data_IF_496133764525
#
_entry.id   IF_496133764525
#
_cell.length_a   1.000
_cell.length_b   1.000
_cell.length_c   1.000
_cell.angle_alpha   90.00
_cell.angle_beta   90.00
_cell.angle_gamma   90.00
#
_symmetry.space_group_name_H-M   'P 1'
#
loop_
_entity.id
_entity.type
_entity.pdbx_description
1 polymer ?
#
# COMPACT_ATOMS: atom_id res chain seq x y z
N UNK A 1 -6.23 64.02 28.70
CA UNK A 1 -4.94 65.00 28.10
C UNK A 1 -3.96 64.72 26.86
N UNK A 2 -4.21 64.80 25.66
CA UNK A 2 -3.28 64.25 24.89
C UNK A 2 -1.89 64.76 24.82
N UNK A 3 -0.85 63.76 24.74
CA UNK A 3 0.77 64.11 24.91
C UNK A 3 1.33 64.17 23.42
N UNK A 4 2.18 65.31 23.34
CA UNK A 4 1.90 66.00 22.22
C UNK A 4 3.72 65.21 21.40
N UNK A 5 3.01 64.94 19.89
CA UNK A 5 4.51 64.58 19.27
C UNK A 5 5.59 66.24 19.08
N UNK A 6 6.74 65.69 18.68
CA UNK A 6 7.72 66.12 18.13
C UNK A 6 8.13 65.56 17.07
N UNK A 7 7.60 65.37 15.56
CA UNK A 7 8.22 65.45 14.33
C UNK A 7 10.02 65.64 14.02
N UNK A 8 10.83 64.97 13.55
CA UNK A 8 12.04 64.95 13.26
C UNK A 8 12.15 65.13 12.03
N UNK A 9 12.83 65.84 10.98
CA UNK A 9 12.71 66.03 9.80
C UNK A 9 14.24 64.81 9.62
N UNK A 10 14.10 64.33 8.14
CA UNK A 10 15.18 63.25 8.20
C UNK A 10 16.64 64.08 7.41
N UNK A 11 17.70 63.41 7.43
CA UNK A 11 18.51 63.42 6.62
C UNK A 11 19.22 62.16 5.42
N UNK A 12 18.57 62.24 4.54
CA UNK A 12 19.20 61.08 3.33
C UNK A 12 20.79 61.17 3.06
N UNK A 13 21.47 60.40 3.68
CA UNK A 13 22.82 59.65 3.30
C UNK A 13 22.89 58.67 1.88
N UNK A 14 22.93 59.42 1.33
CA UNK A 14 23.28 58.20 -0.18
C UNK A 14 24.97 57.75 -0.06
N UNK A 15 25.07 56.99 0.25
CA UNK A 15 26.37 55.83 0.21
C UNK A 15 26.24 55.47 -1.01
N UNK A 16 27.31 56.79 -1.35
CA UNK A 16 28.46 55.83 -3.32
C UNK A 16 28.49 54.85 -3.21
N UNK A 17 27.47 54.24 -4.23
CA UNK A 17 28.36 52.66 -4.82
C UNK A 17 29.31 52.72 -5.79
N UNK A 18 30.19 52.11 -5.05
CA UNK A 18 31.62 52.21 -5.39
C UNK A 18 31.26 51.12 -6.97
N UNK A 19 32.19 51.68 -8.40
CA UNK A 19 32.22 51.15 -9.36
C UNK A 19 32.55 49.57 -9.09
N UNK A 20 32.41 48.09 -9.78
CA UNK A 20 33.08 46.98 -9.65
C UNK A 20 34.25 47.32 -10.62
N UNK A 21 35.11 46.43 -10.66
CA UNK A 21 36.63 46.62 -10.85
C UNK A 21 36.23 45.21 -12.12
N UNK A 22 36.63 45.45 -13.43
CA UNK A 22 36.79 45.03 -14.69
C UNK A 22 37.45 43.48 -14.31
N UNK A 23 36.60 42.41 -14.60
CA UNK A 23 36.88 41.05 -14.73
C UNK A 23 38.27 40.53 -15.43
N UNK A 24 38.81 39.82 -15.02
CA UNK A 24 40.11 39.66 -15.65
C UNK A 24 40.17 38.70 -16.82
N UNK A 25 40.20 38.16 -18.25
CA UNK A 25 39.67 37.49 -19.16
C UNK A 25 41.33 36.79 -18.99
N UNK A 26 40.86 35.88 -18.28
CA UNK A 26 42.06 34.61 -18.37
C UNK A 26 42.04 33.71 -19.80
N UNK A 27 42.99 34.02 -20.19
CA UNK A 27 43.03 33.55 -21.95
C UNK A 27 43.56 32.36 -21.87
N UNK A 28 42.58 31.56 -22.47
CA UNK A 28 42.51 30.08 -23.03
C UNK A 28 43.81 29.98 -23.98
N UNK A 29 44.92 29.17 -22.71
CA UNK A 29 45.90 28.30 -23.67
C UNK A 29 45.39 27.70 -25.20
N UNK A 30 46.52 27.89 -25.89
CA UNK A 30 45.92 26.72 -27.40
C UNK A 30 46.31 25.99 -27.18
N UNK A 31 45.41 25.17 -27.36
CA UNK A 31 45.55 23.17 -27.62
C UNK A 31 46.28 22.84 -28.42
N UNK A 32 47.73 22.70 -28.12
CA UNK A 32 48.22 21.45 -29.07
C UNK A 32 47.82 20.70 -29.90
N UNK A 33 47.78 21.15 -31.14
CA UNK A 33 47.50 19.90 -32.24
C UNK A 33 48.36 18.48 -32.15
N UNK A 34 48.17 17.92 -31.73
CA UNK A 34 48.82 16.67 -31.76
C UNK A 34 48.97 16.08 -33.25
N UNK A 35 50.17 16.23 -34.04
CA UNK A 35 49.79 15.84 -35.48
C UNK A 35 50.13 14.69 -35.75
N UNK A 36 48.86 13.45 -35.53
CA UNK A 36 49.29 12.08 -35.84
C UNK A 36 49.95 12.22 -36.90
N UNK A 37 50.92 11.18 -36.91
CA UNK A 37 51.73 10.51 -38.00
C UNK A 37 51.15 9.38 -38.65
N UNK A 38 51.29 9.26 -39.80
CA UNK A 38 50.55 7.78 -40.70
C UNK A 38 51.92 6.68 -40.52
N UNK A 39 51.03 5.63 -39.64
CA UNK A 39 52.06 4.59 -39.77
C UNK A 39 52.00 3.76 -40.49
N UNK A 40 52.54 2.76 -41.43
CA UNK A 40 52.40 2.28 -42.03
C UNK A 40 51.80 1.13 -42.73
N UNK A 41 51.17 1.15 -43.69
CA UNK A 41 50.12 -0.10 -44.35
C UNK A 41 50.46 -1.63 -44.24
N UNK A 42 50.41 -2.30 -43.13
CA UNK A 42 50.36 -3.60 -42.96
C UNK A 42 49.30 -4.16 -43.78
N UNK A 43 49.35 -4.65 -45.65
CA UNK A 43 48.61 -5.65 -46.18
C UNK A 43 48.66 -7.16 -44.89
N UNK A 44 47.87 -7.60 -44.27
CA UNK A 44 47.24 -8.76 -43.75
C UNK A 44 46.21 -9.46 -44.82
N UNK A 45 46.78 -10.52 -45.03
CA UNK A 45 45.56 -11.33 -46.17
C UNK A 45 44.47 -11.35 -45.84
N UNK A 46 43.12 -11.28 -46.86
CA UNK A 46 42.23 -11.67 -46.67
C UNK A 46 42.32 -13.08 -46.82
N UNK A 47 41.61 -13.92 -45.81
CA UNK A 47 41.47 -15.58 -45.51
C UNK A 47 40.62 -15.52 -43.85
N UNK A 48 39.58 -15.25 -43.42
CA UNK A 48 38.70 -15.97 -42.41
C UNK A 48 37.60 -15.45 -42.48
N UNK A 49 36.73 -15.90 -42.60
CA UNK A 49 35.11 -15.48 -42.68
C UNK A 49 34.76 -15.78 -41.38
N UNK A 50 35.53 -15.63 -40.10
CA UNK A 50 34.75 -15.39 -39.30
C UNK A 50 34.04 -14.16 -39.03
N UNK A 51 32.42 -14.15 -39.67
CA UNK A 51 31.73 -13.60 -39.09
C UNK A 51 31.97 -13.15 -37.57
N UNK A 52 32.37 -12.05 -37.13
CA UNK A 52 32.36 -12.00 -35.49
C UNK A 52 30.77 -11.41 -35.40
N UNK A 53 30.44 -12.32 -35.25
CA UNK A 53 29.18 -12.27 -34.78
C UNK A 53 28.94 -11.54 -33.18
N UNK A 54 29.10 -10.33 -33.20
CA UNK A 54 28.81 -9.26 -32.25
C UNK A 54 28.00 -10.41 -31.19
N UNK A 55 28.16 -10.89 -30.26
CA UNK A 55 26.97 -11.11 -29.70
C UNK A 55 26.52 -9.81 -28.58
N UNK A 56 25.85 -9.45 -29.31
CA UNK A 56 24.89 -8.47 -28.47
C UNK A 56 24.63 -8.99 -27.30
N UNK A 57 25.42 -9.46 -26.32
CA UNK A 57 25.08 -9.59 -24.86
C UNK A 57 24.08 -8.22 -24.71
N UNK A 58 22.91 -9.03 -24.37
CA UNK A 58 21.94 -7.69 -23.91
C UNK A 58 22.75 -7.50 -22.51
N UNK A 59 23.56 -6.44 -22.22
CA UNK A 59 24.01 -5.62 -21.87
C UNK A 59 23.46 -4.19 -21.48
N UNK A 60 22.04 -3.88 -22.30
CA UNK A 60 21.60 -2.88 -22.53
C UNK A 60 19.98 -3.21 -21.46
N UNK A 61 20.21 -2.68 -20.23
CA UNK A 61 18.83 -2.19 -19.81
C UNK A 61 18.01 -1.71 -20.41
N UNK A 62 16.59 -2.11 -20.15
CA UNK A 62 15.47 -1.09 -21.29
C UNK A 62 15.06 -0.28 -20.44
N UNK A 63 15.34 1.03 -20.96
CA UNK A 63 14.65 2.15 -20.27
C UNK A 63 13.37 2.25 -20.80
N UNK A 64 12.01 2.68 -19.94
CA UNK A 64 10.64 3.00 -19.82
C UNK A 64 10.53 3.63 -19.35
N UNK A 65 9.70 4.39 -19.86
CA UNK A 65 8.94 5.41 -19.11
C UNK A 65 7.09 5.69 -19.72
N UNK A 66 6.37 5.90 -18.16
CA UNK A 66 5.26 5.84 -18.25
C UNK A 66 4.58 6.60 -17.40
N UNK A 67 3.32 7.40 -17.41
CA UNK A 67 2.73 6.87 -16.28
C UNK A 67 1.25 6.34 -15.78
N UNK A 68 1.16 5.98 -14.53
CA UNK A 68 -0.32 4.95 -13.88
C UNK A 68 -0.60 5.84 -13.16
N UNK A 69 -2.33 5.59 -13.03
CA UNK A 69 -3.10 5.70 -11.68
C UNK A 69 -2.69 4.79 -10.60
N UNK A 70 -2.54 5.38 -9.53
CA UNK A 70 -2.06 4.79 -7.86
C UNK A 70 -3.18 4.09 -7.13
N UNK A 71 -3.97 5.08 -7.12
CA UNK A 71 -5.01 5.30 -6.28
C UNK A 71 -6.21 6.53 -6.72
N UNK A 72 -7.27 6.21 -6.31
CA UNK A 72 -8.49 7.14 -6.59
C UNK A 72 -9.45 6.63 -5.14
N UNK A 73 -9.55 7.64 -4.64
CA UNK A 73 -10.90 7.50 -3.18
C UNK A 73 -11.69 9.30 -3.12
N UNK A 74 -12.88 9.03 -2.47
CA UNK A 74 -13.44 10.12 -1.80
C UNK A 74 -12.62 10.55 -0.44
N UNK A 75 -12.80 11.36 -0.48
CA UNK A 75 -12.49 12.03 0.99
C UNK A 75 -13.46 12.97 1.52
N UNK A 76 -14.43 12.22 2.64
CA UNK A 76 -15.80 12.98 3.03
C UNK A 76 -15.26 14.09 4.09
N UNK A 77 -16.00 14.81 4.22
CA UNK A 77 -15.87 15.87 4.98
C UNK A 77 -16.09 15.77 6.72
N UNK A 78 -16.21 13.84 6.99
CA UNK A 78 -16.00 13.78 8.37
C UNK A 78 -14.40 13.43 8.60
N UNK A 79 -13.80 13.38 7.62
CA UNK A 79 -12.63 13.14 8.28
C UNK A 79 -11.51 13.76 9.42
N UNK A 80 -11.10 13.26 10.01
CA UNK A 80 -11.01 13.58 11.04
C UNK A 80 -9.24 14.55 10.84
N UNK A 81 -8.71 15.76 11.77
CA UNK A 81 -7.60 16.10 11.25
C UNK A 81 -6.28 15.63 11.35
N UNK A 82 -5.47 15.32 11.14
CA UNK A 82 -4.16 14.76 11.18
C UNK A 82 -4.96 13.51 11.04
N UNK A 83 -5.58 12.85 9.93
CA UNK A 83 -5.89 11.19 9.79
C UNK A 83 -5.07 11.07 8.66
N UNK A 84 -4.10 9.50 8.49
CA UNK A 84 -3.66 9.12 7.20
C UNK A 84 -4.55 8.54 6.76
N UNK A 85 -4.56 9.08 5.01
CA UNK A 85 -5.23 8.94 3.91
C UNK A 85 -4.92 7.81 2.91
N UNK A 86 -3.40 8.25 3.35
CA UNK A 86 -2.89 7.04 1.93
C UNK A 86 -1.66 7.09 2.88
N UNK A 87 -0.88 5.59 2.56
CA UNK A 87 -0.16 5.19 3.02
C UNK A 87 0.18 3.92 2.01
N UNK A 88 1.38 3.91 0.81
CA UNK A 88 1.54 2.89 0.16
C UNK A 88 3.27 2.78 -0.21
N UNK A 89 3.34 1.96 -0.20
CA UNK A 89 5.24 1.71 -0.87
C UNK A 89 4.71 1.15 -1.81
N UNK A 90 5.93 2.44 -2.71
CA UNK A 90 6.47 2.00 -3.98
C UNK A 90 6.69 0.89 -4.69
N UNK A 91 6.33 0.11 -5.35
CA UNK A 91 6.35 -1.24 -5.82
C UNK A 91 5.73 -0.99 -7.36
N UNK A 92 7.10 -2.17 -8.67
CA UNK A 92 6.15 -2.21 -9.34
C UNK A 92 4.66 -2.34 -9.75
N UNK A 93 4.71 -3.24 -8.70
CA UNK A 93 2.81 -4.49 -8.81
C UNK A 93 1.59 -2.78 -9.17
N UNK A 94 2.15 -1.70 -8.31
CA UNK A 94 1.17 -0.49 -8.02
C UNK A 94 1.10 -0.06 -9.41
N UNK A 95 1.75 -0.05 -9.92
CA UNK A 95 1.32 0.58 -11.36
C UNK A 95 0.93 -0.30 -12.70
N UNK A 96 -0.44 -0.06 -13.27
CA UNK A 96 -0.79 -0.92 -13.80
C UNK A 96 0.14 -1.81 -15.34
N UNK A 97 0.64 -0.37 -16.12
CA UNK A 97 1.50 -0.46 -17.03
C UNK A 97 3.07 -0.95 -16.70
N UNK A 98 3.27 -0.42 -15.25
CA UNK A 98 4.57 -0.57 -14.91
C UNK A 98 4.95 -2.39 -14.55
N UNK A 99 3.80 -2.49 -14.09
CA UNK A 99 3.25 -4.27 -13.59
C UNK A 99 4.08 -5.57 -14.29
N UNK A 100 3.28 -4.71 -15.40
CA UNK A 100 3.27 -5.79 -17.08
C UNK A 100 4.32 -5.88 -17.72
N UNK A 101 5.06 -4.31 -17.19
CA UNK A 101 6.48 -4.31 -17.97
C UNK A 101 7.68 -5.10 -17.30
N UNK A 102 7.55 -4.94 -15.84
CA UNK A 102 8.39 -5.44 -14.73
C UNK A 102 8.38 -7.19 -14.55
N UNK A 103 7.07 -7.75 -14.88
CA UNK A 103 7.21 -9.23 -14.90
C UNK A 103 7.81 -9.67 -15.65
N UNK A 104 8.92 -9.21 -16.72
CA UNK A 104 9.72 -9.70 -18.00
C UNK A 104 11.19 -9.46 -17.40
N UNK A 105 11.11 -9.18 -16.19
CA UNK A 105 12.65 -8.60 -15.41
C UNK A 105 12.61 -9.15 -14.19
N UNK A 106 13.86 -8.60 -13.79
CA UNK A 106 14.28 -9.79 -12.14
C UNK A 106 14.50 -8.19 -11.52
N UNK A 107 15.21 -7.03 -12.21
CA UNK A 107 15.46 -6.08 -11.80
C UNK A 107 15.34 -4.41 -12.05
N UNK A 108 14.91 -3.10 -11.18
CA UNK A 108 14.94 -2.27 -11.86
C UNK A 108 15.57 -1.43 -11.11
N UNK A 109 15.69 0.07 -12.18
CA UNK A 109 16.08 1.20 -11.33
C UNK A 109 15.63 2.36 -11.78
N UNK A 110 14.99 2.92 -10.87
CA UNK A 110 14.13 4.30 -11.09
C UNK A 110 15.09 5.29 -11.15
N UNK A 111 14.97 6.30 -12.31
CA UNK A 111 15.50 7.77 -12.51
C UNK A 111 14.63 8.83 -12.53
N UNK A 112 13.05 8.57 -12.52
CA UNK A 112 12.46 10.09 -12.11
C UNK A 112 11.23 8.95 -11.30
N UNK A 113 10.40 9.88 -10.65
CA UNK A 113 9.33 9.37 -9.64
C UNK A 113 8.50 10.78 -9.22
N UNK A 114 7.33 10.84 -10.22
CA UNK A 114 6.68 12.39 -9.66
C UNK A 114 5.48 11.77 -9.67
N UNK A 115 4.37 12.07 -8.51
CA UNK A 115 3.17 11.84 -7.80
C UNK A 115 2.52 13.19 -7.78
N UNK A 116 1.91 12.97 -8.57
CA UNK A 116 0.60 13.81 -9.48
C UNK A 116 -0.65 13.97 -8.52
N UNK A 117 -0.74 14.45 -6.90
CA UNK A 117 -1.69 14.89 -6.49
C UNK A 117 -3.07 15.05 -7.23
N UNK A 118 -4.39 14.67 -7.83
CA UNK A 118 -5.05 15.44 -9.15
C UNK A 118 -6.46 15.50 -7.72
N UNK A 119 -6.80 16.77 -6.97
CA UNK A 119 -7.86 17.24 -6.45
C UNK A 119 -9.01 17.36 -6.82
N UNK A 120 -10.23 16.95 -7.53
CA UNK A 120 -11.18 17.78 -8.03
C UNK A 120 -12.43 18.41 -7.34
N UNK A 121 -12.09 18.66 -6.22
CA UNK A 121 -13.08 19.40 -5.24
C UNK A 121 -13.10 20.71 -6.00
N UNK A 122 -14.08 21.21 -5.57
CA UNK A 122 -14.60 22.83 -5.76
C UNK A 122 -13.84 24.19 -5.51
N UNK A 123 -13.00 25.20 -5.96
CA UNK A 123 -12.98 25.81 -5.25
C UNK A 123 -13.54 27.00 -3.57
N UNK A 124 -14.66 26.40 -3.55
CA UNK A 124 -15.41 26.55 -2.48
C UNK A 124 -14.93 25.79 -0.85
N UNK A 125 -14.59 24.47 -1.22
CA UNK A 125 -14.25 23.43 -0.43
C UNK A 125 -12.88 23.43 0.07
N UNK A 126 -13.16 24.22 2.08
CA UNK A 126 -12.00 24.63 2.21
C UNK A 126 -11.36 23.39 2.96
N UNK A 127 -10.14 23.98 3.66
CA UNK A 127 -9.24 22.37 4.50
C UNK A 127 -8.01 22.68 3.16
N UNK A 128 -7.28 21.51 4.08
CA UNK A 128 -6.41 21.34 3.74
C UNK A 128 -5.60 19.81 3.48
N UNK A 129 -5.04 19.09 2.93
CA UNK A 129 -3.70 18.01 2.77
C UNK A 129 -2.70 18.17 3.13
N UNK A 130 -1.48 17.05 3.61
CA UNK A 130 -0.47 17.21 3.54
C UNK A 130 -0.01 16.05 2.54
N UNK A 131 1.15 15.81 0.99
CA UNK A 131 1.21 15.00 1.00
C UNK A 131 3.11 14.76 0.82
N UNK A 132 3.86 13.46 1.16
CA UNK A 132 4.80 13.59 0.85
C UNK A 132 5.52 12.04 -0.01
N UNK A 133 6.81 12.30 -0.12
CA UNK A 133 7.35 10.89 -0.30
C UNK A 133 8.84 10.45 0.53
N UNK A 134 8.37 9.80 1.31
CA UNK A 134 9.35 8.89 2.58
C UNK A 134 10.50 8.23 1.84
N UNK A 135 11.54 8.51 1.83
CA UNK A 135 12.93 7.09 0.90
C UNK A 135 12.95 5.91 1.54
N UNK A 136 12.07 6.07 3.05
CA UNK A 136 12.57 4.59 3.62
C UNK A 136 10.88 3.78 3.65
N UNK A 137 11.23 3.03 2.36
CA UNK A 137 9.69 1.85 2.73
C UNK A 137 9.74 1.05 4.24
N UNK A 138 10.46 0.89 4.56
CA UNK A 138 10.49 0.67 6.12
C UNK A 138 9.62 1.77 7.49
N UNK A 139 9.48 3.08 7.03
CA UNK A 139 9.42 4.14 7.95
C UNK A 139 7.80 4.42 7.47
N UNK A 140 7.21 4.06 8.75
CA UNK A 140 5.37 3.87 8.53
C UNK A 140 5.24 5.06 9.12
N UNK A 141 4.15 5.87 8.87
CA UNK A 141 3.46 6.93 9.60
C UNK A 141 2.40 6.65 10.98
N UNK A 142 2.85 7.32 11.70
CA UNK A 142 1.45 7.08 12.57
C UNK A 142 0.02 7.02 12.45
N UNK A 143 -1.35 6.04 12.81
CA UNK A 143 -2.19 6.59 12.33
C UNK A 143 -3.34 8.20 12.28
N UNK A 144 -2.86 8.40 14.08
CA UNK A 144 -3.31 9.81 13.95
C UNK A 144 -1.89 10.68 14.45
N UNK A 145 -2.29 12.12 14.34
CA UNK A 145 -1.57 12.90 13.82
C UNK A 145 -0.39 13.06 12.82
N UNK A 146 -0.69 11.89 11.40
CA UNK A 146 -0.11 11.62 10.54
C UNK A 146 0.75 13.15 9.80
N UNK A 147 -0.60 14.09 9.94
CA UNK A 147 0.13 15.27 9.07
C UNK A 147 1.53 15.90 9.57
N UNK A 148 1.89 16.14 11.16
CA UNK A 148 2.79 16.50 11.39
C UNK A 148 3.86 15.84 10.97
N UNK A 149 4.03 14.49 10.84
CA UNK A 149 5.06 13.48 10.76
C UNK A 149 5.02 13.67 9.52
N UNK A 150 4.16 13.52 8.48
CA UNK A 150 4.49 13.41 6.99
C UNK A 150 4.88 15.07 6.28
N UNK A 151 5.00 16.37 7.15
CA UNK A 151 5.16 17.70 7.63
C UNK A 151 6.96 17.45 7.74
N UNK A 152 7.53 16.45 8.88
CA UNK A 152 8.93 16.72 8.69
C UNK A 152 9.62 15.81 8.05
N UNK A 153 8.76 15.57 7.16
CA UNK A 153 10.03 14.89 5.84
C UNK A 153 10.43 15.83 4.70
N UNK A 154 11.63 15.95 3.70
CA UNK A 154 12.27 16.69 3.12
C UNK A 154 11.31 16.62 1.74
N UNK A 155 10.97 17.63 1.01
CA UNK A 155 9.90 17.52 0.03
C UNK A 155 8.31 17.31 0.29
N UNK A 156 8.11 17.59 1.61
CA UNK A 156 6.59 17.67 2.02
C UNK A 156 5.70 18.53 1.45
N UNK A 157 4.57 18.82 0.63
CA UNK A 157 4.13 19.61 0.17
C UNK A 157 2.91 19.61 1.00
N UNK A 158 2.08 20.88 1.27
CA UNK A 158 0.78 21.13 1.15
C UNK A 158 0.06 21.87 0.27
N UNK A 159 -1.72 21.35 0.33
CA UNK A 159 -2.44 22.30 -0.61
C UNK A 159 -4.17 22.22 -0.01
N UNK A 160 -4.72 22.99 -0.62
CA UNK A 160 -6.07 23.05 -0.81
C UNK A 160 -6.58 21.65 -1.57
N UNK A 161 -7.67 21.47 -1.15
CA UNK A 161 -8.65 20.06 -1.40
C UNK A 161 -9.00 20.32 -3.12
N UNK A 162 -9.27 21.72 -3.40
CA UNK A 162 -9.12 21.88 -4.85
C UNK A 162 -7.76 22.43 -5.59
N UNK A 163 -6.71 22.35 -5.24
CA UNK A 163 -5.37 22.70 -5.69
C UNK A 163 -4.52 21.33 -5.82
N UNK A 164 -4.47 21.36 -7.14
CA UNK A 164 -3.78 19.41 -7.71
C UNK A 164 -1.61 20.18 -7.45
N UNK A 165 -1.40 19.36 -7.36
CA UNK A 165 -0.21 19.08 -6.27
C UNK A 165 1.05 18.33 -6.74
N UNK A 166 2.14 18.52 -7.11
CA UNK A 166 2.86 17.66 -7.71
C UNK A 166 4.10 17.47 -6.24
N UNK A 167 4.30 16.14 -6.18
CA UNK A 167 5.51 15.78 -5.31
C UNK A 167 6.42 14.95 -6.03
N UNK A 168 7.76 14.97 -5.69
CA UNK A 168 8.86 14.31 -6.57
C UNK A 168 9.49 13.37 -5.63
N UNK A 169 9.51 12.25 -5.96
CA UNK A 169 10.11 11.70 -5.01
C UNK A 169 11.62 11.72 -5.68
N UNK A 170 12.61 11.35 -5.01
CA UNK A 170 14.34 11.81 -5.27
C UNK A 170 14.59 10.25 -5.63
N UNK A 171 15.02 9.35 -6.78
CA UNK A 171 15.62 8.40 -7.36
C UNK A 171 16.56 7.77 -6.53
N UNK A 172 16.20 6.35 -6.02
CA UNK A 172 16.88 5.90 -5.20
C UNK A 172 18.51 5.52 -6.09
N UNK A 173 19.37 5.49 -5.48
CA UNK A 173 20.94 5.46 -6.27
C UNK A 173 21.21 3.93 -6.55
N UNK A 174 20.09 3.01 -5.70
CA UNK A 174 19.98 1.60 -5.99
C UNK A 174 19.38 0.84 -7.28
N UNK A 175 20.06 -0.07 -7.60
CA UNK A 175 19.27 -1.20 -8.37
C UNK A 175 18.33 -2.22 -7.19
N UNK A 176 17.09 -2.03 -7.46
CA UNK A 176 16.08 -2.99 -6.85
C UNK A 176 15.72 -3.93 -7.39
N UNK A 177 14.80 -4.68 -6.74
CA UNK A 177 13.96 -6.10 -7.27
C UNK A 177 12.94 -5.70 -7.53
N UNK A 178 12.27 -6.42 -8.89
CA UNK A 178 10.79 -6.23 -8.91
C UNK A 178 9.94 -6.89 -8.34
N UNK A 179 10.01 -8.37 -7.30
CA UNK A 179 9.69 -8.74 -7.07
C UNK A 179 9.37 -8.02 -5.75
N UNK A 180 8.31 -7.77 -5.03
CA UNK A 180 8.17 -7.31 -3.60
C UNK A 180 8.67 -8.36 -2.58
N UNK A 181 9.68 -8.06 -1.17
CA UNK A 181 9.82 -8.60 -0.25
C UNK A 181 9.52 -7.98 1.05
N UNK A 182 8.30 -8.59 1.59
CA UNK A 182 8.16 -8.03 2.91
C UNK A 182 9.13 -7.96 4.08
N UNK A 183 10.37 -8.57 4.09
CA UNK A 183 11.19 -9.05 5.58
C UNK A 183 12.23 -7.79 5.59
N UNK A 184 12.39 -7.39 4.01
CA UNK A 184 13.35 -6.37 3.67
C UNK A 184 12.48 -5.80 2.89
N UNK A 185 12.19 -4.48 2.93
CA UNK A 185 11.34 -3.62 1.87
C UNK A 185 12.50 -3.00 1.07
N UNK A 186 13.09 -2.43 1.69
CA UNK A 186 14.38 -1.56 0.93
C UNK A 186 14.57 -2.46 -0.13
N UNK A 187 15.19 -3.41 -0.68
CA UNK A 187 15.83 -3.96 -1.67
C UNK A 187 14.52 -4.03 -3.11
N UNK A 188 13.36 -3.80 -2.73
CA UNK A 188 12.05 -4.04 -3.53
C UNK A 188 11.58 -2.51 -4.57
N UNK A 189 11.87 -1.62 -3.11
CA UNK A 189 10.96 -0.61 -2.90
C UNK A 189 11.51 0.56 -2.72
N UNK A 190 11.75 1.79 -3.40
CA UNK A 190 12.33 3.12 -3.41
C UNK A 190 11.60 3.91 -2.08
N UNK A 191 10.58 3.71 -1.50
CA UNK A 191 10.23 4.02 -0.74
C UNK A 191 8.90 4.52 -0.71
N UNK A 192 8.01 5.09 0.54
CA UNK A 192 6.70 4.97 0.46
C UNK A 192 5.99 6.66 0.19
N UNK A 193 4.66 6.76 -0.49
CA UNK A 193 3.95 7.87 -0.49
C UNK A 193 2.96 7.80 -0.05
N UNK A 194 2.79 9.15 0.70
CA UNK A 194 2.27 9.21 2.19
C UNK A 194 0.95 10.69 1.50
N UNK A 195 -0.25 10.31 2.50
CA UNK A 195 -1.30 11.63 2.02
C UNK A 195 -1.88 11.88 3.63
N UNK A 196 -1.92 13.38 4.57
CA UNK A 196 -2.36 12.87 5.82
C UNK A 196 -2.83 14.02 5.21
N UNK A 197 -4.55 14.24 6.04
CA UNK A 197 -5.53 15.54 6.66
C UNK A 197 -5.01 16.23 7.50
N UNK A 198 -4.89 17.45 6.95
CA UNK A 198 -4.63 18.65 8.00
C UNK A 198 -5.37 19.49 8.46
N UNK A 199 -6.67 19.65 7.25
CA UNK A 199 -8.40 20.23 7.62
C UNK A 199 -9.01 19.32 6.69
N UNK A 200 -10.08 18.88 7.57
CA UNK A 200 -10.88 18.16 6.30
C UNK A 200 -11.74 19.02 6.04
N UNK A 201 -12.09 18.58 4.81
CA UNK A 201 -12.61 19.40 3.28
C UNK A 201 -13.94 19.65 4.38
N UNK A 202 -14.66 21.09 3.52
CA UNK A 202 -16.11 21.10 3.99
C UNK A 202 -17.03 20.69 3.60
N UNK A 203 -16.67 20.18 2.32
CA UNK A 203 -17.66 19.35 1.58
C UNK A 203 -16.62 17.87 0.74
N UNK A 204 -17.52 16.39 0.94
CA UNK A 204 -16.86 15.40 0.40
C UNK A 204 -16.14 15.55 -1.59
N UNK A 205 -14.91 15.46 -1.39
CA UNK A 205 -14.10 15.59 -2.69
C UNK A 205 -13.57 13.92 -2.98
N UNK A 206 -13.03 14.28 -4.26
CA UNK A 206 -12.23 12.87 -4.27
C UNK A 206 -10.96 13.29 -4.82
N UNK A 207 -9.72 12.43 -4.50
CA UNK A 207 -8.52 12.41 -5.41
C UNK A 207 -8.12 11.41 -5.97
N UNK A 208 -7.53 11.58 -7.06
CA UNK A 208 -6.57 10.54 -8.13
C UNK A 208 -5.24 10.84 -8.16
N UNK A 209 -3.99 9.81 -7.80
CA UNK A 209 -3.10 9.78 -7.83
C UNK A 209 -2.19 9.85 -9.35
N UNK A 210 -1.58 9.99 -9.71
CA UNK A 210 -1.05 9.44 -10.85
C UNK A 210 0.80 9.65 -10.44
N UNK A 211 0.90 8.49 -11.06
CA UNK A 211 2.81 8.44 -10.74
C UNK A 211 3.00 8.29 -11.99
N UNK A 212 3.93 9.37 -12.42
CA UNK A 212 4.99 9.71 -13.69
C UNK A 212 6.17 9.05 -12.77
N UNK A 213 6.65 8.14 -13.89
CA UNK A 213 8.25 6.93 -14.09
C UNK A 213 8.43 6.78 -14.69
N UNK A 214 9.83 6.69 -14.66
CA UNK A 214 10.98 6.33 -15.60
C UNK A 214 11.66 5.31 -14.79
N UNK A 215 11.60 3.90 -15.55
CA UNK A 215 12.85 3.10 -14.68
C UNK A 215 13.47 2.51 -16.21
N UNK A 216 15.01 2.29 -16.11
CA UNK A 216 15.63 1.10 -16.71
C UNK A 216 15.66 -0.36 -16.19
N UNK A 217 15.25 -1.46 -16.54
CA UNK A 217 14.61 -2.88 -16.39
C UNK A 217 16.47 -3.31 -16.36
N UNK A 218 16.74 -4.39 -15.65
CA UNK A 218 17.88 -4.90 -16.10
C UNK A 218 17.87 -6.73 -15.56
N UNK A 219 18.19 -7.55 -16.13
CA UNK A 219 18.17 -8.99 -15.67
C UNK A 219 17.45 -9.47 -16.22
N UNK A 220 16.04 -10.44 -17.61
CA UNK A 220 15.67 -10.44 -18.27
C UNK A 220 15.07 -12.13 -17.27
N UNK A 221 13.53 -11.54 -16.98
CA UNK A 221 13.17 -13.29 -15.68
C UNK A 221 11.88 -13.46 -16.18
N UNK A 222 10.84 -14.04 -15.80
CA UNK A 222 9.86 -14.07 -15.95
C UNK A 222 9.04 -14.16 -14.48
N UNK A 223 8.97 -13.21 -13.67
CA UNK A 223 8.09 -13.22 -12.43
C UNK A 223 6.69 -12.86 -12.58
N UNK A 224 5.94 -13.65 -11.35
CA UNK A 224 4.97 -13.46 -11.34
C UNK A 224 5.01 -12.81 -10.36
N UNK A 225 4.19 -11.39 -10.60
CA UNK A 225 4.58 -9.93 -10.01
C UNK A 225 2.79 -10.15 -9.03
N UNK A 226 2.78 -10.55 -8.01
CA UNK A 226 1.42 -11.00 -7.09
C UNK A 226 0.70 -9.86 -7.61
N UNK A 227 -0.70 -10.20 -7.35
CA UNK A 227 -1.85 -8.90 -7.37
C UNK A 227 -1.85 -8.44 -6.23
N UNK A 228 -0.80 -7.27 -5.67
CA UNK A 228 -1.08 -6.44 -5.03
C UNK A 228 -1.96 -5.40 -5.80
N UNK A 229 -3.16 -5.62 -5.84
CA UNK A 229 -4.56 -4.58 -5.46
C UNK A 229 -4.76 -4.01 -4.14
N UNK A 230 -4.80 -2.18 -4.45
CA UNK A 230 -5.53 -1.71 -3.44
C UNK A 230 -6.73 -1.19 -3.30
N UNK A 231 -7.41 -1.97 -2.56
CA UNK A 231 -8.86 -1.63 -2.73
C UNK A 231 -8.72 -0.35 -1.12
N UNK A 232 -9.70 0.59 -1.54
CA UNK A 232 -10.05 1.45 -0.95
C UNK A 232 -11.22 1.48 -0.01
N UNK A 233 -11.81 1.35 1.16
CA UNK A 233 -13.14 1.58 1.75
C UNK A 233 -13.71 2.21 1.42
N UNK A 234 -15.34 2.50 0.68
CA UNK A 234 -15.96 3.70 0.54
C UNK A 234 -16.79 3.87 1.63
N UNK A 235 -17.15 3.08 2.51
CA UNK A 235 -17.94 2.61 3.79
C UNK A 235 -17.52 2.38 5.10
N UNK A 236 -17.92 3.18 6.56
CA UNK A 236 -16.87 2.92 8.18
C UNK A 236 -17.46 1.33 7.96
N UNK A 237 -16.29 0.80 8.51
CA UNK A 237 -16.44 -0.48 8.94
C UNK A 237 -16.37 -0.34 10.63
N UNK A 238 -17.16 -1.28 11.10
CA UNK A 238 -17.36 -1.30 12.36
C UNK A 238 -17.51 -2.73 12.83
N UNK A 239 -17.47 -3.09 14.40
CA UNK A 239 -17.89 -4.24 14.69
C UNK A 239 -18.94 -4.13 15.52
N UNK A 240 -19.85 -5.27 15.43
CA UNK A 240 -21.26 -5.69 15.74
C UNK A 240 -21.16 -4.76 17.47
N UNK A 241 -21.89 -4.16 17.96
CA UNK A 241 -21.72 -3.95 19.25
C UNK A 241 -22.30 -4.85 20.23
N UNK A 242 -21.51 -6.03 20.78
CA UNK A 242 -22.15 -6.69 21.73
C UNK A 242 -22.50 -6.20 23.28
N UNK A 243 -23.50 -6.34 23.71
CA UNK A 243 -24.04 -5.85 25.44
C UNK A 243 -23.63 -6.23 26.33
N UNK A 244 -22.23 -7.18 26.06
CA UNK A 244 -21.36 -7.74 27.28
C UNK A 244 -22.07 -8.97 28.32
N UNK A 245 -23.09 -9.44 27.50
CA UNK A 245 -23.96 -10.47 27.58
C UNK A 245 -23.19 -11.77 27.80
N UNK A 246 -22.92 -13.01 28.50
CA UNK A 246 -21.96 -13.97 27.68
C UNK A 246 -22.47 -14.64 26.88
N UNK A 247 -23.84 -14.49 26.78
CA UNK A 247 -24.51 -15.61 26.14
C UNK A 247 -25.44 -14.83 24.81
N UNK A 248 -24.73 -13.60 24.51
CA UNK A 248 -25.04 -13.59 22.95
C UNK A 248 -24.11 -14.04 22.14
N UNK A 249 -24.76 -14.47 20.54
CA UNK A 249 -23.68 -15.69 19.97
C UNK A 249 -22.68 -13.67 18.78
N UNK A 250 -21.15 -14.64 18.66
CA UNK A 250 -20.89 -13.36 18.47
C UNK A 250 -21.04 -13.22 16.52
N UNK A 251 -21.25 -12.11 16.53
CA UNK A 251 -21.73 -11.56 15.04
C UNK A 251 -20.27 -11.78 14.32
N UNK A 252 -20.07 -12.51 13.21
CA UNK A 252 -18.51 -12.85 12.44
C UNK A 252 -18.27 -11.67 11.55
N UNK A 253 -19.11 -10.91 10.86
CA UNK A 253 -19.28 -10.29 9.59
C UNK A 253 -19.69 -8.36 10.39
N UNK A 254 -18.36 -8.12 9.70
CA UNK A 254 -18.13 -6.60 9.56
C UNK A 254 -19.19 -5.38 9.21
N UNK A 255 -19.69 -4.66 9.73
CA UNK A 255 -20.86 -3.60 10.25
C UNK A 255 -20.97 -2.52 9.77
N UNK A 256 -21.84 -1.72 8.89
CA UNK A 256 -22.04 -0.46 8.02
C UNK A 256 -22.19 0.61 9.24
N UNK A 257 -23.08 0.36 10.17
CA UNK A 257 -23.65 0.98 11.10
C UNK A 257 -23.30 0.87 12.61
N UNK A 258 -23.38 1.82 13.68
CA UNK A 258 -23.12 1.93 14.74
C UNK A 258 -24.30 1.38 15.45
N UNK A 259 -25.60 1.76 14.86
CA UNK A 259 -26.88 0.83 15.69
C UNK A 259 -26.91 -0.81 15.02
N UNK A 260 -26.03 -1.44 14.55
CA UNK A 260 -26.40 -2.79 14.27
C UNK A 260 -26.05 -3.77 15.25
N UNK A 261 -25.60 -3.81 16.22
CA UNK A 261 -25.53 -4.69 17.49
C UNK A 261 -26.62 -4.53 18.68
N UNK A 262 -27.32 -3.36 18.27
CA UNK A 262 -28.77 -3.35 18.95
C UNK A 262 -29.96 -4.00 19.02
N UNK A 263 -29.24 -4.54 17.29
CA UNK A 263 -31.24 -4.73 16.29
C UNK A 263 -30.94 -5.97 15.95
N UNK A 264 -29.57 -6.96 15.98
CA UNK A 264 -29.86 -8.00 15.00
C UNK A 264 -29.04 -8.84 16.11
N UNK A 265 -29.44 -10.28 16.48
CA UNK A 265 -28.99 -11.18 17.46
C UNK A 265 -28.13 -12.75 17.06
N UNK A 266 -28.19 -12.21 15.50
CA UNK A 266 -27.71 -13.61 14.55
C UNK A 266 -27.27 -12.60 13.62
N UNK A 267 -25.87 -13.88 13.14
CA UNK A 267 -24.74 -13.09 11.96
C UNK A 267 -26.04 -13.77 10.46
N UNK A 268 -27.00 -14.41 10.23
CA UNK A 268 -27.49 -14.53 9.30
C UNK A 268 -28.61 -13.06 9.60
N UNK A 269 -29.21 -12.87 10.72
CA UNK A 269 -30.15 -11.53 10.47
C UNK A 269 -29.20 -10.66 9.60
N UNK A 270 -28.26 -10.29 9.67
CA UNK A 270 -27.00 -9.52 9.99
C UNK A 270 -26.77 -8.98 8.47
N UNK A 271 -26.89 -10.31 7.51
CA UNK A 271 -26.16 -10.66 6.45
C UNK A 271 -27.48 -10.03 5.25
N UNK A 272 -28.89 -10.71 5.90
CA UNK A 272 -29.97 -10.19 5.05
C UNK A 272 -30.68 -9.02 5.35
N UNK A 273 -30.43 -8.21 6.12
CA UNK A 273 -30.20 -6.81 6.14
C UNK A 273 -29.88 -5.64 5.67
N UNK A 274 -28.38 -6.48 5.00
CA UNK A 274 -27.69 -5.41 4.25
C UNK A 274 -26.55 -4.35 5.20
N UNK A 275 -26.95 -4.30 6.20
CA UNK A 275 -26.22 -3.51 7.22
C UNK A 275 -24.95 -4.25 7.05
N UNK A 276 -24.41 -5.17 7.04
CA UNK A 276 -22.56 -5.86 7.08
C UNK A 276 -22.23 -5.24 5.75
N UNK A 277 -21.02 -4.93 5.67
CA UNK A 277 -19.74 -4.37 4.56
C UNK A 277 -20.36 -6.08 3.20
N UNK A 278 -20.07 -5.19 2.61
CA UNK A 278 -20.22 -6.15 1.37
C UNK A 278 -19.05 -5.99 0.47
N UNK A 279 -18.39 -6.86 -0.33
CA UNK A 279 -17.09 -6.61 -1.53
C UNK A 279 -17.62 -5.56 -2.71
N UNK A 280 -18.86 -4.87 -2.80
CA UNK A 280 -19.20 -3.35 -3.38
C UNK A 280 -18.70 -2.65 -2.82
N UNK A 281 -18.71 -2.18 -1.41
CA UNK A 281 -18.12 -1.46 -0.39
C UNK A 281 -16.35 -1.22 -1.11
N UNK A 282 -15.90 -1.54 -1.74
CA UNK A 282 -14.61 -1.73 -1.37
C UNK A 282 -14.26 -1.36 -3.10
N UNK A 283 -13.57 -0.85 -3.29
CA UNK A 283 -12.58 0.64 -4.87
C UNK A 283 -11.35 -0.43 -4.97
N UNK A 284 -11.37 -1.01 -5.67
CA UNK A 284 -12.00 -1.54 -7.32
C UNK A 284 -13.04 -2.67 -6.24
N UNK A 285 -14.12 -3.24 -6.49
CA UNK A 285 -14.34 -4.53 -6.03
C UNK A 285 -13.96 -5.58 -5.42
N UNK A 286 -14.11 -5.96 -4.55
CA UNK A 286 -13.22 -7.45 -3.39
C UNK A 286 -13.51 -8.38 -4.15
N UNK A 287 -12.40 -9.34 -4.87
CA UNK A 287 -12.89 -10.57 -5.39
C UNK A 287 -13.31 -11.62 -4.26
N UNK A 288 -14.02 -12.64 -5.05
CA UNK A 288 -14.45 -13.62 -4.18
C UNK A 288 -13.33 -14.39 -3.83
N UNK A 289 -12.99 -15.18 -2.54
CA UNK A 289 -11.92 -15.60 -2.29
C UNK A 289 -10.32 -14.80 -2.29
N UNK A 290 -10.17 -13.38 -2.02
CA UNK A 290 -9.39 -12.56 -1.48
C UNK A 290 -9.66 -12.42 -0.17
N UNK A 291 -8.42 -12.71 0.45
CA UNK A 291 -8.01 -12.02 1.95
C UNK A 291 -7.04 -11.06 1.47
N UNK A 292 -7.68 -9.80 2.16
CA UNK A 292 -6.47 -8.58 2.70
C UNK A 292 -5.91 -8.50 3.73
N UNK A 293 -4.77 -7.91 4.07
CA UNK A 293 -3.80 -7.75 4.81
C UNK A 293 -4.49 -6.94 5.79
N UNK A 294 -4.61 -6.59 7.08
CA UNK A 294 -4.87 -5.68 8.46
C UNK A 294 -3.64 -4.78 8.18
N UNK A 295 -3.28 -3.99 8.52
CA UNK A 295 -2.05 -2.42 8.13
C UNK A 295 -1.85 -3.28 9.87
N UNK A 296 -2.74 -3.30 10.86
CA UNK A 296 -2.36 -3.75 11.95
C UNK A 296 -2.99 -5.08 12.59
N UNK A 297 -2.14 -5.98 13.23
CA UNK A 297 -3.30 -6.80 13.93
C UNK A 297 -4.00 -6.28 14.96
N UNK A 298 -5.34 -7.28 14.48
CA UNK A 298 -6.37 -6.57 15.53
C UNK A 298 -6.55 -7.74 16.57
N UNK A 299 -6.37 -7.93 18.17
CA UNK A 299 -6.60 -8.94 19.34
C UNK A 299 -8.10 -8.92 19.45
N UNK A 300 -8.66 -9.63 19.27
CA UNK A 300 -9.87 -10.00 19.86
C UNK A 300 -9.65 -10.55 21.22
N UNK A 301 -10.81 -10.60 22.02
CA UNK A 301 -10.13 -10.84 23.26
C UNK A 301 -11.70 -11.80 23.51
N UNK A 302 -11.48 -13.34 24.10
CA UNK A 302 -12.61 -14.16 24.48
C UNK A 302 -13.03 -13.62 25.85
N UNK A 303 -14.15 -13.20 26.02
CA UNK A 303 -14.80 -12.65 27.65
C UNK A 303 -15.91 -13.97 27.38
N UNK A 304 -15.09 -15.20 27.82
CA UNK A 304 -15.97 -16.53 28.15
C UNK A 304 -16.51 -16.20 29.65
N UNK A 305 -16.56 -15.44 30.47
CA UNK A 305 -16.77 -15.34 31.96
C UNK A 305 -16.18 -16.51 32.91
N UNK A 306 -15.98 -17.40 32.20
CA UNK A 306 -15.38 -18.48 33.02
C UNK A 306 -13.84 -18.74 33.11
N UNK A 307 -13.40 -18.78 34.70
CA UNK A 307 -12.05 -18.59 35.33
C UNK A 307 -11.47 -19.97 34.40
N UNK A 308 -10.29 -19.57 33.56
CA UNK A 308 -10.08 -20.26 32.57
C UNK A 308 -9.04 -19.70 31.07
N UNK A 309 -8.44 -18.77 31.00
CA UNK A 309 -7.31 -18.32 29.75
C UNK A 309 -8.90 -17.66 29.00
N UNK A 310 -7.98 -16.41 29.25
CA UNK A 310 -8.33 -15.92 27.79
C UNK A 310 -8.11 -16.33 26.19
N UNK A 311 -8.53 -16.59 25.71
CA UNK A 311 -8.26 -17.10 24.21
C UNK A 311 -8.10 -16.14 23.13
N UNK A 312 -7.14 -15.06 23.46
CA UNK A 312 -6.95 -14.07 22.42
C UNK A 312 -6.76 -14.75 20.91
N UNK A 313 -7.70 -13.75 20.38
CA UNK A 313 -7.83 -14.13 18.72
C UNK A 313 -6.79 -12.97 18.30
N UNK A 314 -5.55 -13.31 17.14
CA UNK A 314 -4.64 -12.10 16.75
C UNK A 314 -5.47 -12.09 15.09
N UNK A 315 -6.24 -11.61 14.71
CA UNK A 315 -7.19 -11.34 13.41
C UNK A 315 -5.59 -10.35 12.73
N UNK A 316 -5.22 -11.17 11.44
CA UNK A 316 -4.41 -10.56 10.76
C UNK A 316 -4.77 -10.00 9.11
N UNK A 317 -5.71 -10.59 8.73
CA UNK A 317 -6.83 -10.22 7.74
C UNK A 317 -8.00 -10.48 7.48
N UNK A 318 -8.95 -10.16 6.39
CA UNK A 318 -9.90 -9.87 6.31
C UNK A 318 -10.44 -10.50 5.08
N UNK A 319 -11.65 -11.20 4.57
CA UNK A 319 -11.85 -11.58 3.53
C UNK A 319 -13.57 -11.67 3.15
N UNK A 320 -14.04 -12.14 1.83
CA UNK A 320 -14.75 -12.15 1.52
C UNK A 320 -15.73 -13.74 1.69
N UNK A 321 -16.66 -14.13 2.74
CA UNK A 321 -17.53 -14.91 2.93
C UNK A 321 -18.89 -15.22 2.13
N UNK A 322 -18.93 -16.67 1.49
CA UNK A 322 -20.21 -16.52 1.43
C UNK A 322 -21.08 -17.85 2.13
N UNK A 323 -21.67 -17.07 2.66
CA UNK A 323 -23.15 -17.99 3.45
C UNK A 323 -24.46 -18.30 2.38
N UNK A 324 -25.27 -19.36 2.59
CA UNK A 324 -26.43 -19.40 2.02
C UNK A 324 -27.52 -19.58 2.86
N UNK A 325 -28.40 -18.58 3.01
CA UNK A 325 -29.40 -18.61 3.99
C UNK A 325 -31.13 -18.52 3.27
N UNK A 326 -31.71 -19.82 3.41
CA UNK A 326 -32.70 -19.89 2.60
C UNK A 326 -32.89 -19.90 1.24
N UNK A 327 -32.02 -20.93 1.00
CA UNK A 327 -31.86 -21.31 -0.68
C UNK A 327 -30.78 -19.90 -1.10
N UNK A 328 -30.97 -18.32 -0.69
CA UNK A 328 -30.24 -17.36 -1.28
C UNK A 328 -29.07 -16.99 -0.85
N UNK A 329 -28.23 -17.12 -1.56
CA UNK A 329 -26.36 -16.55 -1.17
C UNK A 329 -25.95 -15.28 -0.77
N UNK A 330 -25.71 -15.01 0.20
CA UNK A 330 -25.31 -13.95 0.32
C UNK A 330 -24.13 -13.93 1.32
N UNK A 331 -23.18 -12.29 0.57
CA UNK A 331 -21.69 -12.12 0.73
C UNK A 331 -21.63 -11.41 1.79
N UNK A 332 -20.52 -11.36 2.92
CA UNK A 332 -20.32 -10.66 3.93
C UNK A 332 -18.75 -11.07 3.82
N UNK A 333 -18.29 -9.60 4.65
CA UNK A 333 -16.46 -9.21 5.36
C UNK A 333 -16.79 -9.69 6.18
N UNK A 334 -15.85 -10.72 6.91
CA UNK A 334 -15.77 -11.42 8.22
C UNK A 334 -14.14 -11.58 8.06
N UNK A 335 -13.36 -12.04 9.42
CA UNK A 335 -12.22 -11.58 10.44
C UNK A 335 -11.87 -12.91 9.80
N UNK A 336 -10.21 -13.05 9.15
CA UNK A 336 -9.45 -14.22 9.06
C UNK A 336 -8.11 -13.86 9.95
N UNK A 337 -7.82 -14.95 10.95
CA UNK A 337 -6.48 -15.15 11.37
C UNK A 337 -5.57 -15.78 10.84
N UNK A 338 -4.31 -15.82 10.95
CA UNK A 338 -3.18 -16.95 10.44
C UNK A 338 -2.13 -17.22 11.41
N UNK A 339 -1.92 -18.26 11.95
CA UNK A 339 -0.83 -18.20 12.30
C UNK A 339 0.56 -19.09 12.10
N UNK A 340 0.33 -18.69 10.73
CA UNK A 340 1.73 -19.05 10.00
C UNK A 340 2.32 -18.06 9.05
N UNK A 341 1.53 -17.36 8.41
CA UNK A 341 0.76 -16.53 6.90
C UNK A 341 0.71 -17.15 6.07
N UNK A 342 0.63 -18.36 6.04
CA UNK A 342 0.43 -18.87 4.69
C UNK A 342 -1.35 -19.23 4.95
N UNK A 343 -1.38 -20.03 6.01
CA UNK A 343 -2.66 -20.64 6.37
C UNK A 343 -3.79 -19.32 7.11
N UNK A 344 -4.96 -19.48 6.34
CA UNK A 344 -5.92 -18.56 7.00
C UNK A 344 -7.44 -19.54 7.51
N UNK A 345 -7.42 -19.02 8.78
CA UNK A 345 -8.85 -19.58 9.07
C UNK A 345 -9.78 -18.50 9.37
N UNK A 346 -10.88 -19.04 9.15
CA UNK A 346 -12.09 -17.97 9.08
C UNK A 346 -12.48 -18.41 10.95
N UNK A 347 -13.00 -16.72 11.07
CA UNK A 347 -13.21 -16.64 12.59
C UNK A 347 -14.77 -16.88 12.90
N UNK A 348 -15.26 -18.19 13.27
CA UNK A 348 -16.04 -18.90 13.50
C UNK A 348 -17.31 -19.06 14.76
N UNK A 349 -18.14 -18.63 14.53
CA UNK A 349 -19.50 -18.01 15.33
C UNK A 349 -19.68 -18.93 16.39
N UNK A 350 -19.13 -20.41 17.15
CA UNK A 350 -19.23 -21.09 17.99
C UNK A 350 -17.78 -20.38 19.14
N UNK A 351 -17.17 -19.57 19.01
CA UNK A 351 -16.06 -19.16 19.78
C UNK A 351 -16.61 -17.73 20.74
N UNK A 352 -16.89 -17.71 21.66
CA UNK A 352 -17.53 -15.89 22.53
C UNK A 352 -16.25 -15.25 22.25
N UNK A 353 -15.66 -15.04 20.88
CA UNK A 353 -15.03 -13.09 21.20
C UNK A 353 -16.14 -12.47 21.35
N UNK A 354 -15.27 -11.85 22.46
CA UNK A 354 -15.88 -10.52 22.60
C UNK A 354 -15.34 -9.47 22.30
N UNK A 355 -15.48 -8.08 21.54
CA UNK A 355 -14.30 -7.12 21.10
C UNK A 355 -15.47 -5.78 22.03
N UNK A 356 -14.37 -5.17 22.95
CA UNK A 356 -15.27 -4.21 23.67
C UNK A 356 -15.81 -3.38 22.56
N UNK A 357 -17.07 -2.47 22.74
CA UNK A 357 -17.62 -1.69 21.80
C UNK A 357 -16.36 -0.58 21.57
N UNK A 358 -16.19 0.09 20.64
CA UNK A 358 -15.41 1.38 20.61
C UNK A 358 -16.41 2.07 19.68
N UNK A 359 -16.90 2.96 19.91
CA UNK A 359 -18.12 4.18 19.61
C UNK A 359 -17.29 5.01 17.97
N UNK A 360 -15.84 4.44 18.12
CA UNK A 360 -15.15 4.89 16.70
C UNK A 360 -15.03 3.79 16.19
N UNK A 361 -15.47 3.90 14.44
CA UNK A 361 -15.26 2.87 13.16
C UNK A 361 -14.08 2.47 14.06
N UNK A 362 -13.61 0.92 13.03
CA UNK A 362 -12.45 0.16 13.21
C UNK A 362 -11.41 0.35 12.38
N UNK A 363 -12.34 0.73 10.61
CA UNK A 363 -11.81 1.23 9.66
C UNK A 363 -12.85 2.24 9.16
N UNK A 364 -11.95 3.33 9.32
CA UNK A 364 -13.14 4.68 8.52
C UNK A 364 -13.01 4.22 6.84
N UNK A 365 -13.97 5.23 6.51
CA UNK A 365 -14.11 5.81 5.20
C UNK A 365 -12.93 5.83 4.53
N UNK A 366 -12.54 5.47 3.63
CA UNK A 366 -11.19 5.97 2.99
C UNK A 366 -9.81 5.30 3.13
N UNK A 367 -9.78 4.01 4.23
CA UNK A 367 -9.24 3.24 4.74
C UNK A 367 -8.74 2.22 3.22
N UNK A 368 -7.16 1.73 3.67
CA UNK A 368 -6.74 1.22 1.99
C UNK A 368 -5.85 -0.07 3.17
N UNK A 369 -6.42 -0.98 2.04
CA UNK A 369 -6.02 -2.27 2.08
C UNK A 369 -5.20 -2.96 1.05
N UNK A 370 -4.20 -3.77 1.46
CA UNK A 370 -3.46 -4.24 0.32
C UNK A 370 -3.48 -6.09 0.58
N UNK A 371 -3.59 -6.49 -0.84
CA UNK A 371 -4.05 -8.12 -0.91
C UNK A 371 -3.10 -8.57 -0.75
N UNK A 372 -2.94 -9.39 0.18
CA UNK A 372 -2.39 -10.77 0.95
C UNK A 372 -2.02 -11.93 -0.21
N UNK A 373 -1.06 -11.89 -0.87
CA UNK A 373 -0.88 -13.41 -1.80
C UNK A 373 -0.70 -14.39 -0.66
N UNK A 374 -2.53 -15.12 -0.87
CA UNK A 374 -2.70 -16.38 -0.70
C UNK A 374 -2.02 -17.47 -1.56
N UNK A 375 -1.08 -18.48 -1.51
CA UNK A 375 0.25 -18.76 -2.54
C UNK A 375 -1.33 -19.95 -3.03
N UNK A 376 -2.01 -19.83 -3.78
CA UNK A 376 -2.77 -20.26 -4.75
C UNK A 376 -2.35 -21.22 -6.11
N UNK A 377 -2.06 -22.27 -5.54
CA UNK A 377 -1.52 -23.43 -6.74
C UNK A 377 -2.96 -24.24 -7.11
N UNK A 378 -2.99 -23.97 -8.31
CA UNK A 378 -3.78 -25.00 -9.27
C UNK A 378 -4.85 -25.93 -9.25
N UNK A 379 -6.01 -25.59 -9.76
CA UNK A 379 -7.28 -26.51 -10.69
C UNK A 379 -7.28 -27.91 -10.65
N UNK A 380 -8.64 -28.01 -10.24
CA UNK A 380 -9.45 -29.33 -10.31
C UNK A 380 -8.97 -30.32 -10.75
N UNK A 381 -9.02 -31.87 -9.83
CA UNK A 381 -9.79 -33.00 -10.49
C UNK A 381 -9.97 -33.86 -8.99
N UNK A 382 -10.96 -34.77 -9.32
CA UNK A 382 -11.50 -35.59 -8.00
C UNK A 382 -11.10 -36.94 -7.78
N UNK A 383 -11.78 -37.65 -6.65
CA UNK A 383 -12.07 -38.69 -6.41
C UNK A 383 -10.85 -39.73 -6.14
N UNK A 384 -10.35 -40.32 -5.15
CA UNK A 384 -10.44 -41.21 -4.28
C UNK A 384 -10.16 -41.94 -3.03
N UNK A 385 -10.79 -42.41 -2.57
CA UNK A 385 -10.63 -42.92 -0.89
C UNK A 385 -10.04 -43.47 -0.32
N UNK A 386 -9.25 -43.72 0.71
CA UNK A 386 -9.60 -45.02 1.82
C UNK A 386 -8.56 -44.85 3.12
N UNK A 387 -9.75 -45.05 3.82
CA UNK A 387 -9.51 -45.74 5.22
C UNK A 387 -8.30 -45.27 6.33
N UNK A 388 -8.47 -45.07 7.42
CA UNK A 388 -7.97 -45.80 9.03
C UNK A 388 -6.71 -45.73 9.30
N UNK A 389 -6.01 -45.37 10.90
CA UNK A 389 -6.93 -45.51 11.64
C UNK A 389 -6.24 -44.78 13.25
N UNK A 390 -6.46 -44.32 14.06
CA UNK A 390 -6.51 -43.99 15.43
C UNK A 390 -4.63 -44.11 16.07
N UNK A 391 -3.65 -43.18 17.13
CA UNK A 391 -5.02 -42.27 18.00
C UNK A 391 -4.24 -41.84 19.21
N UNK A 392 -4.75 -40.64 19.91
CA UNK A 392 -4.61 -40.47 21.24
C UNK A 392 -3.42 -39.41 21.08
N UNK A 393 -3.66 -38.44 22.51
CA UNK A 393 -4.32 -37.75 23.26
C UNK A 393 -3.76 -36.56 23.83
N UNK A 394 -4.30 -35.37 23.12
CA UNK A 394 -4.39 -34.21 23.42
C UNK A 394 -5.99 -33.55 22.69
N UNK A 395 -6.69 -33.04 23.38
CA UNK A 395 -7.70 -32.89 22.70
C UNK A 395 -7.70 -30.98 22.27
N UNK A 396 -7.27 -31.07 21.16
CA UNK A 396 -7.68 -29.52 19.80
C UNK A 396 -8.96 -29.75 19.83
N UNK A 397 -9.47 -28.78 19.46
CA UNK A 397 -10.77 -28.20 19.37
C UNK A 397 -10.98 -28.75 18.17
N UNK A 398 -12.29 -29.31 17.58
CA UNK A 398 -12.62 -29.60 16.61
C UNK A 398 -12.90 -29.09 15.13
N UNK A 399 -11.92 -29.32 14.39
CA UNK A 399 -11.46 -28.39 13.01
C UNK A 399 -12.38 -28.94 12.09
N UNK A 400 -12.96 -28.00 11.29
CA UNK A 400 -14.15 -28.60 10.50
C UNK A 400 -13.15 -28.35 9.09
N UNK A 401 -12.19 -29.02 8.66
CA UNK A 401 -11.68 -29.12 7.30
C UNK A 401 -12.73 -28.84 6.23
N UNK A 402 -12.75 -27.62 5.26
CA UNK A 402 -13.04 -27.58 3.95
C UNK A 402 -12.51 -28.58 2.79
N UNK A 403 -13.13 -29.15 1.92
CA UNK A 403 -13.25 -30.30 1.21
C UNK A 403 -11.61 -29.95 0.18
N UNK A 404 -11.00 -28.94 0.28
CA UNK A 404 -9.88 -28.74 -0.30
C UNK A 404 -8.36 -28.47 0.24
N UNK A 405 -8.06 -30.22 0.32
CA UNK A 405 -6.73 -29.97 0.77
C UNK A 405 -6.20 -31.68 0.58
N UNK A 406 -5.06 -31.44 -0.19
CA UNK A 406 -4.22 -32.69 0.04
C UNK A 406 -2.66 -32.03 0.11
N UNK A 407 -2.10 -32.95 0.88
CA UNK A 407 -0.38 -32.73 0.97
C UNK A 407 0.23 -32.87 0.22
N UNK A 408 1.63 -32.67 -0.02
CA UNK A 408 2.84 -33.38 -0.83
C UNK A 408 3.98 -32.73 -0.14
N UNK A 409 4.71 -33.66 0.63
CA UNK A 409 6.34 -33.22 1.58
C UNK A 409 6.73 -33.39 0.67
N UNK A 410 8.48 -32.76 0.52
CA UNK A 410 9.64 -33.35 0.19
C UNK A 410 10.99 -32.04 0.41
N UNK A 411 11.32 -32.29 1.76
CA UNK A 411 12.86 -31.99 2.05
C UNK A 411 13.97 -31.53 0.75
N UNK A 412 14.77 -30.32 1.30
CA UNK A 412 16.64 -30.64 1.34
C UNK A 412 16.94 -28.83 1.22
N UNK A 413 16.91 -28.56 2.47
CA UNK A 413 18.37 -28.31 3.25
C UNK A 413 19.20 -27.12 2.86
N UNK A 414 19.82 -26.64 4.16
CA UNK A 414 21.03 -26.38 4.28
C UNK A 414 21.62 -24.72 4.50
N UNK A 415 21.61 -23.83 5.15
CA UNK A 415 23.19 -22.88 5.58
C UNK A 415 22.86 -21.62 5.02
N UNK A 416 23.17 -20.66 5.97
CA UNK A 416 24.06 -20.48 7.52
C UNK A 416 22.96 -19.90 8.21
#
# INVERSE_FOLDING_TARGET
GPTIMPNRKGKNAQRKQAAPAPRKTSCASPRARVARMPAPRRTTLIGANQSVQRVNRPTGGRLETGTDLIARFAVPDSTAPGALLLDIAITPNIGPRLKTLASAWQRLRYHRMRFQVNATGSSLVGGSFVAAFIPDPADKPPLNNADSWVMAHTGATSSSWWVSVNVDGPPPPQIMYTNFEQTEPRLSSPGRFVLACINPPSSDTTININWDWRVTFSQPSLEQLGTEEIYTLNVDARLPISDNSASLPFIKYLCKSPEFGALHTTSDAALVADDCLRPTDFTPVLPDGTIVGLPDPLTLNSDTGASGAPENAIVTGMGVVEKEISGKKYKGICFFYSTNGVDWTELVETKPFSIRPTDCPIFPVGSIFEELELSSSLNSQSAATSRRSRRSLTSAPVLQQLPSGRVISLLNSRRY
#
